data_IF_271287292956
#
_entry.id   IF_271287292956
#
_cell.length_a   1.000
_cell.length_b   1.000
_cell.length_c   1.000
_cell.angle_alpha   90.00
_cell.angle_beta   90.00
_cell.angle_gamma   90.00
#
_symmetry.space_group_name_H-M   'P 1'
#
loop_
_entity.id
_entity.type
_entity.pdbx_description
1 polymer ?
#
# COMPACT_ATOMS: atom_id res chain seq x y z
N UNK A 1 29.35 12.00 -16.03
CA UNK A 1 29.82 11.04 -15.37
C UNK A 1 29.34 9.80 -15.78
N UNK A 2 29.80 8.49 -16.55
CA UNK A 2 28.60 8.16 -17.19
C UNK A 2 27.81 7.15 -15.67
N UNK A 3 26.50 7.06 -16.12
CA UNK A 3 25.73 6.46 -15.64
C UNK A 3 26.27 4.69 -15.61
N UNK A 4 26.91 4.21 -14.02
CA UNK A 4 26.60 3.00 -13.88
C UNK A 4 25.54 1.57 -13.67
N UNK A 5 25.22 1.32 -14.48
CA UNK A 5 23.82 0.74 -14.50
C UNK A 5 24.01 -0.95 -13.31
N UNK A 6 25.41 -1.05 -13.33
CA UNK A 6 25.61 -2.17 -12.54
C UNK A 6 25.50 -2.53 -10.96
N UNK A 7 25.46 -0.64 -10.59
CA UNK A 7 25.42 -0.97 -9.20
C UNK A 7 24.26 -0.41 -8.88
N UNK A 8 22.86 -0.19 -9.62
CA UNK A 8 21.76 -0.19 -9.51
C UNK A 8 21.24 -1.44 -9.61
N UNK A 9 21.03 -2.38 -9.48
CA UNK A 9 20.53 -3.39 -9.35
C UNK A 9 18.74 -3.17 -8.49
N UNK A 10 17.81 -2.63 -8.92
CA UNK A 10 16.99 -2.04 -8.01
C UNK A 10 16.05 -4.06 -8.06
N UNK A 11 16.75 -5.00 -7.54
CA UNK A 11 15.54 -5.81 -7.90
C UNK A 11 14.70 -5.55 -7.04
N UNK A 12 13.41 -5.91 -7.62
CA UNK A 12 12.24 -6.55 -6.96
C UNK A 12 12.64 -7.75 -6.62
N UNK A 13 12.79 -8.22 -5.57
CA UNK A 13 12.61 -9.32 -4.50
C UNK A 13 11.11 -10.00 -4.35
N UNK A 14 10.50 -9.62 -5.78
CA UNK A 14 9.76 -10.90 -6.17
C UNK A 14 10.08 -12.30 -6.54
N UNK A 15 10.40 -12.85 -5.76
CA UNK A 15 10.36 -14.25 -5.28
C UNK A 15 9.83 -15.15 -6.32
N UNK A 16 11.04 -15.33 -7.52
CA UNK A 16 10.43 -16.27 -8.99
C UNK A 16 9.97 -17.26 -8.53
N UNK A 17 8.70 -17.54 -8.63
CA UNK A 17 8.04 -18.94 -7.99
C UNK A 17 7.32 -18.87 -6.72
N UNK A 18 6.78 -17.88 -5.81
CA UNK A 18 6.05 -17.62 -5.00
C UNK A 18 5.08 -17.05 -5.32
N UNK A 19 4.14 -18.08 -4.92
CA UNK A 19 2.56 -18.06 -5.20
C UNK A 19 2.40 -16.61 -4.60
N UNK A 20 1.99 -15.36 -4.73
CA UNK A 20 1.15 -14.25 -4.13
C UNK A 20 -0.13 -14.70 -3.22
N UNK A 21 -0.52 -15.81 -4.11
CA UNK A 21 -1.99 -15.82 -3.28
C UNK A 21 -1.92 -16.45 -2.00
N UNK A 22 -0.63 -16.66 -1.76
CA UNK A 22 -0.79 -18.26 -0.46
C UNK A 22 -1.04 -17.53 0.98
N UNK A 23 -1.93 -17.92 1.71
CA UNK A 23 -2.00 -17.43 2.83
C UNK A 23 -0.59 -17.34 3.81
N UNK A 24 -0.55 -15.93 4.27
CA UNK A 24 0.29 -15.77 5.03
C UNK A 24 0.33 -14.13 5.10
N UNK A 25 1.60 -13.71 6.30
CA UNK A 25 1.80 -12.20 5.95
C UNK A 25 2.60 -11.81 5.65
N UNK A 26 2.52 -10.73 4.94
CA UNK A 26 3.38 -9.89 4.23
C UNK A 26 3.51 -8.28 5.00
N UNK A 27 5.07 -8.23 4.90
CA UNK A 27 5.18 -6.87 5.13
C UNK A 27 5.36 -6.06 3.60
N UNK A 28 5.30 -4.96 3.32
CA UNK A 28 5.42 -3.87 2.45
C UNK A 28 5.72 -2.45 3.05
N UNK A 29 6.33 -1.98 2.14
CA UNK A 29 6.64 -0.72 2.40
C UNK A 29 6.56 0.45 0.54
N UNK A 30 5.63 0.99 0.55
CA UNK A 30 5.03 1.80 -0.96
C UNK A 30 5.49 3.47 -0.75
N UNK A 31 6.73 3.61 -1.26
CA UNK A 31 7.02 5.30 -1.39
C UNK A 31 6.44 5.97 -2.28
N UNK A 32 5.80 6.95 -1.61
CA UNK A 32 5.52 8.50 -2.48
C UNK A 32 6.62 8.67 -3.89
N UNK A 33 5.53 9.30 -4.35
CA UNK A 33 6.35 9.64 -6.03
C UNK A 33 7.50 10.70 -5.60
N UNK A 34 8.86 10.03 -6.26
CA UNK A 34 9.66 10.88 -5.77
C UNK A 34 10.34 11.61 -4.21
N UNK A 35 9.64 10.46 -3.75
CA UNK A 35 9.69 10.73 -1.65
C UNK A 35 9.67 11.46 -1.48
N UNK A 36 8.57 12.47 -2.30
CA UNK A 36 8.18 13.64 -1.42
C UNK A 36 7.70 13.33 0.10
N UNK A 37 7.66 14.38 0.98
CA UNK A 37 7.17 14.21 2.05
C UNK A 37 5.59 15.00 2.18
N UNK A 38 4.56 14.09 1.46
CA UNK A 38 3.42 14.61 1.54
C UNK A 38 2.44 14.25 2.71
N UNK A 39 2.54 13.23 3.30
CA UNK A 39 2.02 12.61 4.46
C UNK A 39 1.88 13.77 5.48
N UNK A 40 2.43 14.33 6.09
CA UNK A 40 3.16 14.84 7.18
C UNK A 40 4.71 15.42 7.55
N UNK A 41 4.64 15.36 9.11
CA UNK A 41 6.09 14.92 9.17
C UNK A 41 6.59 14.74 10.84
N UNK A 42 7.28 14.21 10.93
CA UNK A 42 7.63 13.86 11.86
C UNK A 42 8.39 14.95 13.00
N UNK A 43 7.39 14.87 14.29
CA UNK A 43 8.34 16.14 15.42
C UNK A 43 8.42 14.93 16.70
N UNK A 44 9.69 15.32 17.76
CA UNK A 44 9.66 14.31 18.85
C UNK A 44 9.84 12.73 18.31
N UNK A 45 10.05 12.55 16.94
CA UNK A 45 10.43 11.01 17.10
C UNK A 45 8.56 10.30 16.81
N UNK A 46 8.15 10.86 16.71
CA UNK A 46 6.20 10.43 16.33
C UNK A 46 5.54 11.48 14.87
N UNK A 47 5.17 10.62 14.68
CA UNK A 47 4.50 11.04 13.45
C UNK A 47 2.88 11.65 13.58
N UNK A 48 2.92 13.01 12.82
CA UNK A 48 2.14 14.31 12.72
C UNK A 48 1.62 13.95 11.50
N UNK A 49 0.35 13.39 11.08
CA UNK A 49 -0.39 13.43 10.02
C UNK A 49 -0.73 14.44 9.24
N UNK A 50 -1.22 15.15 8.50
CA UNK A 50 -1.65 15.96 7.79
C UNK A 50 -3.35 15.16 7.23
N UNK A 51 -3.98 16.28 6.70
CA UNK A 51 -4.84 15.79 6.45
C UNK A 51 -4.51 14.82 4.98
N UNK A 52 -3.63 14.66 3.72
CA UNK A 52 -3.48 13.94 2.86
C UNK A 52 -2.93 12.25 3.80
N UNK A 53 -2.40 12.43 4.53
CA UNK A 53 -1.67 11.29 6.03
C UNK A 53 -2.97 10.67 6.12
N UNK A 54 -3.86 11.38 7.29
CA UNK A 54 -5.12 10.96 7.45
C UNK A 54 -6.30 10.17 6.17
N UNK A 55 -5.90 10.98 4.83
CA UNK A 55 -6.96 10.40 3.74
C UNK A 55 -6.14 8.87 3.70
N UNK A 56 -5.04 8.76 3.60
CA UNK A 56 -4.20 7.13 3.02
C UNK A 56 -4.39 6.38 4.28
N UNK A 57 -4.48 7.03 5.63
CA UNK A 57 -4.94 6.03 6.86
C UNK A 57 -6.07 5.46 6.85
N UNK A 58 -7.42 6.17 5.97
CA UNK A 58 -8.49 5.99 5.92
C UNK A 58 -8.99 4.81 5.16
N UNK A 59 -8.03 5.36 3.60
CA UNK A 59 -8.19 4.04 2.49
C UNK A 59 -7.41 3.05 2.97
N UNK A 60 -6.51 2.77 4.05
CA UNK A 60 -5.87 1.56 4.10
C UNK A 60 -6.77 1.01 5.13
N UNK A 61 -7.32 1.08 6.18
CA UNK A 61 -8.36 0.66 7.07
C UNK A 61 -9.59 0.17 6.53
N UNK A 62 -10.09 1.24 5.18
CA UNK A 62 -11.31 0.68 4.44
C UNK A 62 -10.70 -0.46 3.62
N UNK A 63 -9.67 -1.22 3.34
CA UNK A 63 -8.97 -2.78 2.34
C UNK A 63 -9.86 -3.70 3.04
N UNK A 64 -10.19 -3.87 4.66
CA UNK A 64 -10.50 -5.30 4.79
C UNK A 64 -12.31 -5.28 4.61
N UNK A 65 -12.32 -4.17 3.98
CA UNK A 65 -14.19 -4.15 3.71
C UNK A 65 -14.27 -4.77 2.37
N UNK A 66 -13.35 -4.37 1.22
CA UNK A 66 -12.86 -4.57 -0.05
C UNK A 66 -12.55 -6.33 -0.10
N UNK A 67 -11.27 -6.66 0.75
CA UNK A 67 -10.88 -7.90 0.99
C UNK A 67 -11.16 -8.30 2.23
N UNK A 68 -12.56 -8.81 2.53
CA UNK A 68 -12.87 -9.98 3.65
C UNK A 68 -11.73 -10.70 4.09
N UNK A 69 -11.10 -11.47 2.80
CA UNK A 69 -9.76 -12.22 3.51
C UNK A 69 -8.62 -11.93 3.65
N UNK A 70 -8.54 -10.34 4.38
CA UNK A 70 -7.44 -9.75 4.22
C UNK A 70 -7.54 -9.26 5.88
N UNK A 71 -6.75 -9.37 6.53
CA UNK A 71 -6.31 -9.12 7.90
C UNK A 71 -5.45 -7.90 7.82
N UNK A 72 -5.31 -6.54 7.78
CA UNK A 72 -4.49 -5.68 8.64
C UNK A 72 -4.10 -5.91 9.80
N UNK A 73 -2.64 -6.03 9.92
CA UNK A 73 -1.80 -6.07 11.25
C UNK A 73 -1.08 -4.50 11.37
N UNK A 74 0.24 -4.25 12.04
CA UNK A 74 0.95 -3.28 12.01
C UNK A 74 1.22 -2.25 11.45
N UNK A 75 1.34 -1.00 11.05
CA UNK A 75 1.46 -0.36 10.04
C UNK A 75 1.64 1.05 10.47
N UNK A 76 2.76 1.97 9.64
CA UNK A 76 2.80 3.22 10.05
C UNK A 76 3.21 4.42 8.44
N UNK A 77 2.39 5.23 8.41
CA UNK A 77 2.55 6.37 7.60
C UNK A 77 3.79 7.15 7.84
N UNK A 78 4.58 7.47 7.94
CA UNK A 78 6.12 8.21 7.38
C UNK A 78 5.69 9.19 6.30
N UNK A 79 6.31 10.47 6.29
CA UNK A 79 6.39 11.93 5.58
C UNK A 79 6.32 11.24 4.19
N UNK A 80 7.05 10.68 3.57
CA UNK A 80 7.32 9.59 2.08
C UNK A 80 7.01 8.54 1.82
N UNK A 81 6.49 7.41 2.52
CA UNK A 81 6.49 6.45 2.48
C UNK A 81 5.70 5.90 3.18
N UNK A 82 5.20 4.55 3.28
CA UNK A 82 4.04 3.85 4.14
C UNK A 82 5.03 1.99 4.12
N UNK A 83 5.05 2.14 5.53
CA UNK A 83 5.19 0.73 6.14
C UNK A 83 3.93 -0.25 6.51
N UNK A 84 3.44 -1.48 5.97
CA UNK A 84 2.23 -2.31 6.66
C UNK A 84 2.36 -3.69 6.95
N UNK A 85 2.06 -4.31 7.78
CA UNK A 85 1.97 -5.50 7.73
C UNK A 85 0.53 -6.36 7.15
N UNK A 86 0.40 -7.24 6.36
CA UNK A 86 -1.06 -7.85 6.39
C UNK A 86 -1.42 -9.34 5.99
N UNK A 87 -2.43 -9.73 6.15
CA UNK A 87 -2.04 -11.51 6.47
C UNK A 87 -3.48 -11.62 5.46
N UNK A 88 -2.56 -12.25 4.03
CA UNK A 88 -4.01 -12.87 3.35
C UNK A 88 -4.38 -14.04 4.27
N UNK A 89 -5.41 -14.36 4.05
CA UNK A 89 -5.84 -15.89 4.74
C UNK A 89 -6.52 -16.61 3.21
N UNK A 90 -6.45 -17.49 2.94
CA UNK A 90 -7.12 -18.63 1.94
C UNK A 90 -8.37 -19.22 2.94
N UNK A 91 -9.63 -18.38 2.68
CA UNK A 91 -10.78 -18.78 3.31
C UNK A 91 -11.11 -20.08 1.83
N UNK A 92 -10.61 -21.16 1.92
CA UNK A 92 -11.23 -22.10 0.81
C UNK A 92 -12.59 -22.80 1.58
N UNK A 93 -13.88 -22.53 1.42
CA UNK A 93 -14.86 -22.91 2.17
C UNK A 93 -14.88 -24.28 3.13
N UNK A 94 -15.28 -23.89 4.58
CA UNK A 94 -15.92 -24.83 5.23
C UNK A 94 -17.72 -24.90 5.32
N UNK A 95 -18.34 -25.33 4.86
CA UNK A 95 -19.74 -26.00 5.00
C UNK A 95 -20.81 -25.32 6.02
N UNK A 96 -21.89 -25.38 4.89
CA UNK A 96 -23.40 -25.64 5.24
C UNK A 96 -23.34 -27.16 6.34
N UNK A 97 -23.38 -26.61 7.24
CA UNK A 97 -23.89 -27.70 9.00
C UNK A 97 -23.30 -27.78 9.78
N UNK A 98 -24.49 -26.76 10.39
CA UNK A 98 -24.88 -26.72 11.91
C UNK A 98 -23.65 -27.20 13.18
N UNK A 99 -23.86 -26.31 13.93
CA UNK A 99 -24.08 -26.11 15.22
C UNK A 99 -24.03 -24.68 16.04
N UNK A 100 -25.27 -24.44 16.57
CA UNK A 100 -25.55 -23.82 17.74
C UNK A 100 -24.29 -23.22 18.36
N UNK A 101 -24.01 -22.55 19.61
CA UNK A 101 -25.07 -21.02 20.08
C UNK A 101 -24.37 -20.16 20.71
N UNK A 102 -23.64 -18.95 20.98
CA UNK A 102 -24.53 -18.09 21.68
C UNK A 102 -24.46 -16.53 21.25
N UNK A 103 -24.34 -15.47 21.11
CA UNK A 103 -25.79 -14.56 21.15
C UNK A 103 -25.45 -12.92 21.96
N UNK A 104 -26.13 -12.31 20.87
CA UNK A 104 -26.42 -10.49 21.44
C UNK A 104 -26.71 -10.02 20.25
N UNK A 105 -28.04 -9.24 20.30
CA UNK A 105 -28.82 -8.66 19.39
C UNK A 105 -28.61 -7.16 19.08
N UNK A 106 -28.45 -7.22 17.68
CA UNK A 106 -29.27 -5.57 16.97
C UNK A 106 -28.92 -4.47 17.66
N UNK A 107 -28.73 -3.21 16.47
CA UNK A 107 -28.90 -2.31 16.73
C UNK A 107 -28.16 -1.66 14.88
N UNK A 108 -29.49 -0.96 14.39
CA UNK A 108 -29.16 -0.39 12.86
C UNK A 108 -29.27 0.78 12.42
N UNK A 109 -28.68 1.41 11.80
CA UNK A 109 -28.60 2.55 10.64
C UNK A 109 -28.00 2.55 9.42
N UNK A 110 -28.35 2.08 8.13
CA UNK A 110 -28.93 2.87 7.03
C UNK A 110 -26.77 3.14 6.11
N UNK A 111 -26.84 3.17 5.00
CA UNK A 111 -26.20 3.25 3.75
C UNK A 111 -25.98 4.48 3.08
N UNK A 112 -25.27 4.70 2.58
CA UNK A 112 -25.45 4.40 1.02
C UNK A 112 -24.32 3.66 0.14
N UNK A 113 -24.08 2.41 -0.35
CA UNK A 113 -24.59 2.41 -1.77
C UNK A 113 -23.55 3.44 -2.54
N UNK A 114 -22.60 2.31 -2.99
CA UNK A 114 -21.55 2.91 -4.04
C UNK A 114 -21.61 2.00 -5.39
N UNK A 115 -21.74 2.13 -5.96
CA UNK A 115 -22.34 1.25 -7.38
C UNK A 115 -20.41 0.38 -8.17
N UNK A 116 -21.02 -0.59 -8.13
CA UNK A 116 -20.19 -1.13 -8.99
C UNK A 116 -20.09 -0.54 -10.61
N UNK A 117 -18.82 0.04 -11.00
CA UNK A 117 -18.78 0.50 -12.47
C UNK A 117 -17.19 0.14 -12.40
N UNK A 118 -16.92 -0.33 -13.44
CA UNK A 118 -17.33 -1.27 -14.97
C UNK A 118 -16.23 -0.45 -16.14
N UNK A 119 -15.89 -1.55 -15.83
CA UNK A 119 -14.99 -0.97 -17.81
C UNK A 119 -15.90 -0.92 -18.71
N UNK A 120 -15.66 0.53 -19.11
CA UNK A 120 -15.42 0.44 -21.09
C UNK A 120 -15.17 1.91 -21.35
N UNK A 121 -14.72 1.55 -22.16
CA UNK A 121 -13.25 2.73 -23.15
C UNK A 121 -14.24 3.63 -23.21
N UNK A 122 -13.72 4.96 -23.48
CA UNK A 122 -13.80 6.37 -24.01
C UNK A 122 -12.87 7.26 -24.23
N UNK A 123 -12.79 7.01 -25.53
CA UNK A 123 -11.25 8.15 -26.09
C UNK A 123 -12.13 9.39 -26.17
N UNK A 124 -10.79 10.28 -25.56
CA UNK A 124 -10.10 11.29 -25.86
C UNK A 124 -8.41 11.92 -26.52
N UNK A 125 -8.74 11.94 -27.84
CA UNK A 125 -7.27 12.06 -27.89
C UNK A 125 -5.84 13.21 -27.91
N UNK A 126 -4.73 12.30 -27.96
CA UNK A 126 -3.53 13.29 -28.45
C UNK A 126 -3.23 14.80 -28.14
N UNK A 127 -2.44 14.81 -27.07
CA UNK A 127 -1.43 16.01 -27.09
C UNK A 127 0.20 15.86 -26.88
N UNK A 128 0.56 15.68 -27.87
CA UNK A 128 2.53 15.40 -27.93
C UNK A 128 3.27 15.88 -26.17
N UNK A 129 3.80 15.09 -25.92
CA UNK A 129 5.72 15.37 -25.54
C UNK A 129 5.72 14.31 -24.04
N UNK A 130 6.63 13.59 -24.32
CA UNK A 130 7.33 12.92 -23.43
C UNK A 130 7.20 11.59 -23.26
N UNK A 131 8.40 11.01 -23.45
CA UNK A 131 8.48 9.41 -22.82
C UNK A 131 7.64 8.79 -21.73
N UNK A 132 7.02 8.59 -21.45
CA UNK A 132 6.33 7.73 -20.26
C UNK A 132 6.57 6.36 -20.83
N UNK A 133 7.82 5.69 -19.90
CA UNK A 133 7.89 4.67 -19.94
C UNK A 133 7.11 3.94 -19.01
N UNK A 134 5.96 3.30 -19.65
CA UNK A 134 5.08 2.55 -19.13
C UNK A 134 6.08 1.20 -19.19
N UNK A 135 6.11 0.53 -17.65
CA UNK A 135 6.33 -0.99 -17.92
C UNK A 135 5.48 -2.08 -17.79
N UNK A 136 5.80 -3.08 -18.01
CA UNK A 136 5.63 -4.14 -18.66
C UNK A 136 4.54 -5.43 -17.79
N UNK A 137 3.42 -4.71 -17.38
CA UNK A 137 2.31 -5.39 -17.03
C UNK A 137 1.22 -4.84 -17.54
N UNK A 138 0.93 -5.91 -18.70
CA UNK A 138 -0.15 -6.42 -19.67
C UNK A 138 -0.73 -7.61 -19.05
N UNK A 139 -0.77 -7.73 -17.53
CA UNK A 139 -1.58 -8.94 -17.20
C UNK A 139 -2.66 -8.22 -16.26
N UNK A 140 -3.34 -8.82 -15.79
CA UNK A 140 -4.16 -8.12 -15.08
C UNK A 140 -3.83 -9.04 -13.75
N UNK A 141 -3.57 -8.13 -12.85
CA UNK A 141 -3.41 -8.82 -10.99
C UNK A 141 -4.44 -9.76 -10.90
N UNK A 142 -4.26 -10.75 -10.23
CA UNK A 142 -4.88 -11.64 -9.90
C UNK A 142 -5.90 -11.27 -8.73
N UNK A 143 -7.56 -11.52 -8.80
CA UNK A 143 -7.85 -10.89 -7.76
C UNK A 143 -7.75 -11.63 -6.38
N UNK A 144 -7.84 -10.84 -4.89
CA UNK A 144 -7.43 -11.30 -4.30
C UNK A 144 -5.64 -11.55 -3.84
N UNK A 145 -4.95 -11.48 -4.82
CA UNK A 145 -3.52 -11.38 -4.72
C UNK A 145 -2.94 -10.12 -4.07
N UNK A 146 -1.56 -10.29 -3.19
CA UNK A 146 -1.31 -8.84 -3.03
C UNK A 146 -0.69 -7.70 -3.56
N UNK A 147 -0.69 -8.30 -4.65
CA UNK A 147 -0.91 -7.33 -5.84
C UNK A 147 -2.38 -6.31 -5.79
N UNK A 148 -3.15 -7.11 -6.39
CA UNK A 148 -4.62 -6.87 -6.28
C UNK A 148 -4.88 -5.62 -5.60
N UNK A 149 -4.41 -6.35 -3.96
CA UNK A 149 -4.96 -5.15 -2.81
C UNK A 149 -3.71 -4.21 -2.81
N UNK A 150 -2.68 -4.23 -3.32
CA UNK A 150 -1.97 -2.77 -3.07
C UNK A 150 -2.11 -1.55 -4.47
N UNK A 151 -2.68 -2.69 -5.14
CA UNK A 151 -3.09 -1.61 -6.42
C UNK A 151 -4.10 -0.88 -6.23
N UNK A 152 -5.32 -1.60 -5.54
CA UNK A 152 -6.47 -1.05 -5.10
C UNK A 152 -6.16 0.43 -4.27
N UNK A 153 -5.40 -0.13 -3.13
CA UNK A 153 -5.05 0.55 -2.20
C UNK A 153 -4.53 2.52 -2.87
N UNK A 154 -3.59 2.20 -3.93
CA UNK A 154 -2.86 3.02 -4.20
C UNK A 154 -4.34 3.80 -5.15
N UNK A 155 -4.38 2.90 -6.19
CA UNK A 155 -5.53 3.35 -6.88
C UNK A 155 -6.85 4.47 -6.00
N UNK A 156 -7.36 4.29 -5.25
CA UNK A 156 -8.10 4.74 -3.58
C UNK A 156 -7.67 5.90 -2.96
N UNK A 157 -6.41 5.82 -2.81
CA UNK A 157 -5.83 6.33 -2.34
C UNK A 157 -5.24 7.87 -2.89
N UNK A 158 -4.81 7.65 -4.34
CA UNK A 158 -4.15 8.44 -5.05
C UNK A 158 -5.93 9.36 -5.66
N UNK A 159 -6.83 8.84 -5.93
CA UNK A 159 -8.25 10.04 -6.54
C UNK A 159 -8.62 10.46 -5.14
N UNK A 160 -8.15 9.82 -3.68
CA UNK A 160 -8.87 10.90 -3.08
C UNK A 160 -8.02 11.53 -2.41
N UNK A 161 -6.26 11.96 -2.89
CA UNK A 161 -5.89 12.82 -2.14
C UNK A 161 -6.03 13.72 -3.58
N UNK A 162 -5.89 13.22 -5.06
CA UNK A 162 -5.58 14.25 -6.50
C UNK A 162 -7.35 15.04 -6.03
N UNK A 163 -8.38 14.36 -5.27
CA UNK A 163 -9.66 15.59 -5.71
C UNK A 163 -9.09 16.38 -4.12
N UNK A 164 -8.64 16.18 -3.12
CA UNK A 164 -8.17 16.85 -2.01
C UNK A 164 -7.11 18.06 -2.38
N UNK A 165 -5.84 17.95 -3.34
CA UNK A 165 -5.55 18.82 -3.80
C UNK A 165 -6.10 19.77 -5.22
N UNK A 166 -7.15 19.51 -5.57
CA UNK A 166 -7.73 20.02 -7.01
C UNK A 166 -6.61 19.65 -8.24
N UNK A 167 -5.97 18.82 -8.07
CA UNK A 167 -5.04 18.53 -8.74
C UNK A 167 -4.95 16.38 -9.54
N UNK A 168 -6.03 16.76 -10.64
CA UNK A 168 -6.58 15.58 -10.79
C UNK A 168 -5.10 14.71 -11.79
N UNK A 169 -4.62 13.45 -11.76
CA UNK A 169 -3.59 13.34 -12.78
C UNK A 169 -2.32 12.77 -11.98
N UNK A 170 -1.89 13.85 -10.93
CA UNK A 170 -0.53 14.08 -10.27
C UNK A 170 -0.53 12.20 -9.79
N UNK A 171 0.84 12.18 -9.83
CA UNK A 171 1.61 10.84 -8.71
C UNK A 171 1.53 11.05 -7.73
N UNK A 172 1.00 10.25 -6.70
CA UNK A 172 0.93 9.96 -5.26
C UNK A 172 1.96 9.18 -5.30
N UNK A 173 2.22 7.84 -5.43
CA UNK A 173 3.09 6.27 -5.18
C UNK A 173 3.92 6.14 -5.76
N UNK A 174 4.81 5.77 -5.94
CA UNK A 174 5.71 5.20 -6.97
C UNK A 174 5.19 3.94 -7.91
N UNK A 175 5.67 3.72 -8.96
CA UNK A 175 4.83 2.28 -9.64
C UNK A 175 4.88 1.19 -8.63
N UNK A 176 6.59 0.85 -8.34
CA UNK A 176 6.78 -0.31 -7.78
C UNK A 176 6.49 0.06 -6.01
N UNK A 177 6.34 -1.45 -5.09
CA UNK A 177 6.57 -1.34 -3.98
C UNK A 177 7.33 -2.71 -3.30
N UNK A 178 8.29 -2.44 -2.25
CA UNK A 178 9.09 -3.34 -1.71
C UNK A 178 7.97 -4.55 -1.31
N UNK A 179 8.32 -5.59 -0.74
CA UNK A 179 7.57 -6.54 -0.71
C UNK A 179 8.11 -7.57 0.47
N UNK A 180 7.68 -8.26 1.36
CA UNK A 180 8.67 -8.78 2.30
C UNK A 180 7.88 -10.38 2.64
N UNK A 181 7.87 -11.61 2.54
CA UNK A 181 7.06 -12.78 3.03
C UNK A 181 7.00 -12.96 4.18
N UNK A 182 6.57 -12.85 5.48
CA UNK A 182 7.00 -13.22 6.46
C UNK A 182 6.70 -14.60 7.26
N UNK A 183 7.57 -15.55 7.49
CA UNK A 183 7.65 -16.92 7.48
C UNK A 183 7.44 -17.61 8.80
N UNK A 184 7.75 -16.73 10.05
CA UNK A 184 7.60 -17.70 11.55
C UNK A 184 7.32 -16.07 12.08
N UNK A 185 7.00 -16.27 13.83
CA UNK A 185 6.32 -15.07 14.90
C UNK A 185 7.70 -14.26 15.08
N UNK A 186 8.82 -14.89 15.08
CA UNK A 186 9.58 -14.39 15.75
C UNK A 186 10.07 -12.89 14.83
N UNK A 187 9.72 -13.28 13.25
CA UNK A 187 10.09 -12.15 12.11
C UNK A 187 8.89 -11.45 12.61
N UNK A 188 7.77 -11.64 12.59
CA UNK A 188 6.41 -11.25 13.01
C UNK A 188 6.86 -9.80 13.64
N UNK A 189 6.89 -10.29 14.77
CA UNK A 189 7.11 -9.29 15.83
C UNK A 189 8.27 -8.25 15.93
N UNK A 190 9.42 -8.73 15.42
CA UNK A 190 10.87 -7.64 14.86
C UNK A 190 10.03 -6.69 14.27
N UNK A 191 9.13 -7.37 12.74
CA UNK A 191 8.76 -6.47 11.84
C UNK A 191 7.78 -5.38 12.46
N UNK A 192 6.73 -5.87 13.20
CA UNK A 192 5.97 -5.18 13.84
C UNK A 192 6.73 -3.98 15.30
N UNK A 193 7.33 -4.33 15.39
CA UNK A 193 8.35 -3.61 16.28
C UNK A 193 9.47 -2.43 15.27
N UNK A 194 9.96 -2.79 14.35
CA UNK A 194 10.62 -2.14 13.46
C UNK A 194 9.49 -1.07 12.87
N UNK A 195 8.43 -1.43 12.67
CA UNK A 195 7.32 -0.24 12.30
C UNK A 195 6.69 0.72 13.29
N UNK A 196 6.11 0.07 14.00
CA UNK A 196 6.44 1.07 15.42
C UNK A 196 7.07 1.42 15.93
N UNK A 197 8.32 1.96 15.67
CA UNK A 197 9.90 2.16 15.82
C UNK A 197 10.22 3.39 14.52
N UNK A 198 9.80 3.05 13.75
CA UNK A 198 10.03 4.06 12.19
C UNK A 198 9.95 4.98 12.92
N UNK A 199 9.10 6.28 13.35
CA UNK A 199 9.15 7.49 13.34
C UNK A 199 10.58 7.86 14.59
N UNK A 200 10.39 7.27 15.18
CA UNK A 200 11.72 7.69 16.38
C UNK A 200 13.21 7.71 15.42
N UNK A 201 13.16 6.43 14.10
CA UNK A 201 14.22 6.47 13.26
C UNK A 201 14.46 6.82 12.22
N UNK A 202 13.22 8.47 11.99
CA UNK A 202 12.88 8.93 10.99
C UNK A 202 14.79 9.99 10.48
N UNK A 203 15.45 10.21 11.46
CA UNK A 203 16.39 11.25 10.89
C UNK A 203 17.50 10.24 10.54
N UNK A 204 17.32 8.61 10.57
CA UNK A 204 18.06 7.86 10.19
C UNK A 204 18.23 7.00 9.03
N UNK A 205 16.76 7.82 8.26
CA UNK A 205 16.06 6.59 7.36
C UNK A 205 16.31 7.01 6.30
N UNK A 206 16.48 6.20 4.92
CA UNK A 206 17.33 6.36 3.92
C UNK A 206 16.71 7.16 2.94
N UNK A 207 15.51 7.33 3.16
CA UNK A 207 14.41 7.87 2.24
C UNK A 207 14.04 9.07 3.07
N UNK A 208 14.92 9.72 3.98
CA UNK A 208 14.64 10.84 4.64
C UNK A 208 15.54 11.84 3.31
N UNK A 209 14.49 13.03 3.21
CA UNK A 209 15.09 13.84 2.14
C UNK A 209 16.65 14.44 2.72
N UNK A 210 16.96 14.87 3.73
CA UNK A 210 17.88 15.18 4.40
C UNK A 210 19.23 14.43 4.36
N UNK A 211 19.00 13.24 4.34
CA UNK A 211 19.73 11.89 3.87
C UNK A 211 20.28 11.73 2.65
N UNK A 212 19.69 11.91 1.88
CA UNK A 212 19.55 12.08 0.23
C UNK A 212 20.31 12.91 -0.66
N UNK A 213 20.36 14.63 0.00
CA UNK A 213 21.01 15.01 -0.38
C UNK A 213 22.98 15.12 -0.08
N UNK A 214 23.44 14.28 0.89
CA UNK A 214 24.88 14.02 1.06
C UNK A 214 25.45 13.04 0.19
N UNK A 215 24.58 12.52 -0.79
CA UNK A 215 25.37 11.12 -1.48
C UNK A 215 25.96 11.73 -2.91
N UNK A 216 26.57 13.27 -3.28
CA UNK A 216 27.38 13.39 -4.25
C UNK A 216 28.54 13.32 -4.32
#
# INVERSE_FOLDING_TARGET
>A
MSYNPDIHHRRSIRLREYDYRSAGAYFVTICSFQRECLFGEVVDGQMSLNGLGLAVEACWRAISNHFPDVQLDEFVIMPNHFHAILNITNSESEEAKGAAIVGAKQGVSASPGFDNCGNNDGDCNKGEAGEAFASPLRDGTVPGSLGAIIQNFKSVSTRKINKMRDNPGCPVWQRNYYEHVIRNEADLDNIRQYIANNPLKWDLDENNPANTENRH
#
